data_IF_614339378336
#
_entry.id   IF_614339378336
#
_cell.length_a   1.000
_cell.length_b   1.000
_cell.length_c   1.000
_cell.angle_alpha   90.00
_cell.angle_beta   90.00
_cell.angle_gamma   90.00
#
_symmetry.space_group_name_H-M   'P 1'
#
loop_
_entity.id
_entity.type
_entity.pdbx_description
1 polymer ?
#
# COMPACT_ATOMS: atom_id res chain seq x y z
N UNK A 1 -1.12 14.63 11.80
CA UNK A 1 -1.45 14.30 13.23
C UNK A 1 -2.59 13.11 13.21
N UNK A 2 -2.83 12.58 14.36
CA UNK A 2 -3.76 11.50 14.19
C UNK A 2 -4.86 12.10 15.39
N UNK A 3 -5.78 11.11 15.31
CA UNK A 3 -7.20 11.61 16.61
C UNK A 3 -6.30 11.85 18.14
N UNK A 4 -5.54 10.85 18.52
CA UNK A 4 -4.56 10.82 19.65
C UNK A 4 -4.01 12.53 19.78
N UNK A 5 -2.93 12.54 18.73
CA UNK A 5 -2.23 13.36 18.77
C UNK A 5 -3.06 14.71 18.82
N UNK A 6 -3.92 15.17 17.85
CA UNK A 6 -4.85 16.32 18.28
C UNK A 6 -5.69 16.54 19.79
N UNK A 7 -5.83 15.14 20.58
CA UNK A 7 -6.46 15.33 21.81
C UNK A 7 -5.72 15.25 22.70
N UNK A 8 -4.14 15.01 22.36
CA UNK A 8 -2.86 15.21 23.54
C UNK A 8 -2.79 17.07 23.58
N UNK A 9 -2.51 17.63 22.21
CA UNK A 9 -2.69 18.76 22.01
C UNK A 9 -3.58 19.35 22.69
N UNK A 10 -5.22 19.51 22.45
CA UNK A 10 -6.50 20.00 23.10
C UNK A 10 -5.94 19.77 24.54
N UNK A 11 -5.50 18.22 25.38
CA UNK A 11 -5.17 18.49 26.60
C UNK A 11 -4.48 19.61 27.04
N UNK A 12 -3.48 19.83 26.38
CA UNK A 12 -2.38 20.21 27.02
C UNK A 12 -2.73 21.70 26.82
N UNK A 13 -3.38 22.61 25.65
CA UNK A 13 -4.01 23.55 25.80
C UNK A 13 -4.92 24.00 27.29
N UNK A 14 -6.14 23.04 27.34
CA UNK A 14 -6.66 22.61 28.69
C UNK A 14 -6.04 22.56 30.01
N UNK A 15 -4.87 21.86 30.13
CA UNK A 15 -3.94 22.33 31.21
C UNK A 15 -3.20 23.37 31.32
N UNK A 16 -3.10 24.26 30.12
CA UNK A 16 -2.37 25.51 30.32
C UNK A 16 -0.85 25.61 30.01
N UNK A 17 -0.23 23.88 29.35
CA UNK A 17 0.88 23.60 29.26
C UNK A 17 1.38 24.23 27.83
N UNK A 18 0.32 24.74 27.05
CA UNK A 18 0.52 24.92 25.70
C UNK A 18 -0.16 26.26 25.45
N UNK A 19 -0.02 27.23 24.62
CA UNK A 19 -1.11 28.75 24.50
C UNK A 19 -2.10 28.10 23.31
N UNK A 20 -2.69 28.40 23.09
CA UNK A 20 -4.08 28.43 22.49
C UNK A 20 -3.30 28.88 20.82
N UNK A 21 -2.84 29.90 20.97
CA UNK A 21 -2.37 29.95 19.89
C UNK A 21 -1.05 29.55 19.09
N UNK A 22 -0.08 28.52 20.06
CA UNK A 22 0.37 27.70 19.38
C UNK A 22 0.12 26.26 19.14
N UNK A 23 -1.34 26.38 19.75
CA UNK A 23 -2.57 25.02 18.99
C UNK A 23 -2.59 25.58 17.92
N UNK A 24 -3.68 26.78 17.70
CA UNK A 24 -3.41 26.76 16.22
C UNK A 24 -2.85 27.07 15.16
N UNK A 25 -1.98 27.69 15.30
CA UNK A 25 -0.76 27.25 14.20
C UNK A 25 -0.78 25.59 13.97
N UNK A 26 -0.24 24.78 14.96
CA UNK A 26 -0.46 23.80 14.32
C UNK A 26 -1.37 22.72 13.58
N UNK A 27 -2.43 23.72 13.83
CA UNK A 27 -3.64 23.37 13.17
C UNK A 27 -4.12 23.77 11.81
N UNK A 28 -3.34 24.57 11.29
CA UNK A 28 -3.40 25.81 10.79
C UNK A 28 -3.12 24.80 9.52
N UNK A 29 -1.62 23.94 9.40
CA UNK A 29 -1.14 23.36 8.55
C UNK A 29 -1.97 21.87 8.19
N UNK A 30 -3.00 21.73 8.85
CA UNK A 30 -3.89 20.54 8.90
C UNK A 30 -4.51 19.76 7.44
N UNK A 31 -5.10 20.50 6.66
CA UNK A 31 -5.71 20.27 5.61
C UNK A 31 -4.92 19.37 4.58
N UNK A 32 -3.72 20.95 4.06
CA UNK A 32 -2.27 20.28 3.48
C UNK A 32 -1.48 21.19 3.67
N UNK A 33 -0.51 21.52 2.96
CA UNK A 33 0.85 21.88 2.80
C UNK A 33 0.61 21.95 1.44
N UNK A 34 0.31 23.49 0.72
CA UNK A 34 1.07 24.19 -0.48
C UNK A 34 2.30 24.15 -0.61
N UNK A 35 2.88 23.56 -1.67
CA UNK A 35 4.02 23.65 -2.21
C UNK A 35 4.29 23.92 -3.61
N UNK A 36 3.48 24.71 -4.27
CA UNK A 36 3.32 25.26 -5.62
C UNK A 36 3.02 24.20 -6.37
N UNK A 37 3.54 22.97 -6.72
CA UNK A 37 3.11 22.24 -7.54
C UNK A 37 2.46 21.21 -6.92
N UNK A 38 1.90 20.84 -5.58
CA UNK A 38 1.98 19.88 -5.00
C UNK A 38 1.05 20.40 -3.69
N UNK A 39 -0.21 19.26 -3.58
CA UNK A 39 -0.62 19.91 -2.14
C UNK A 39 -0.60 18.80 -0.94
N UNK A 40 0.51 18.87 -0.02
CA UNK A 40 0.73 17.19 0.85
C UNK A 40 -0.43 17.33 1.62
N UNK A 41 -1.34 16.40 1.62
CA UNK A 41 -2.15 16.02 2.49
C UNK A 41 -1.59 15.70 3.40
N UNK A 42 -1.62 15.95 4.14
CA UNK A 42 -1.44 15.58 6.24
C UNK A 42 -2.21 15.18 6.90
N UNK A 43 -3.73 15.74 6.43
CA UNK A 43 -4.56 15.20 7.21
C UNK A 43 -5.14 13.76 6.90
N UNK A 44 -4.46 13.25 5.88
CA UNK A 44 -4.98 11.54 5.59
C UNK A 44 -5.27 10.82 6.52
N UNK A 45 -3.91 10.88 7.08
CA UNK A 45 -3.83 9.58 8.95
C UNK A 45 -5.48 9.67 9.50
N UNK A 46 -5.93 11.13 9.56
CA UNK A 46 -7.09 10.98 10.06
C UNK A 46 -8.18 10.40 9.73
N UNK A 47 -8.04 10.59 8.44
CA UNK A 47 -9.40 10.31 7.37
C UNK A 47 -9.47 9.10 7.27
N UNK A 48 -8.07 8.45 6.94
CA UNK A 48 -7.82 7.16 6.42
C UNK A 48 -6.85 6.36 7.25
N UNK A 49 -6.45 6.61 8.14
CA UNK A 49 -5.85 5.87 8.94
C UNK A 49 -4.41 5.70 8.43
N UNK A 50 -3.79 6.14 7.57
CA UNK A 50 -2.23 6.18 7.03
C UNK A 50 -1.79 7.30 6.19
N UNK A 51 -0.57 7.42 6.35
CA UNK A 51 0.23 8.66 5.19
C UNK A 51 -0.67 9.03 4.07
N UNK A 52 -0.36 9.74 3.85
CA UNK A 52 -0.41 10.35 2.25
C UNK A 52 0.74 9.64 1.60
N UNK A 53 0.68 8.95 0.21
CA UNK A 53 1.65 8.05 -0.78
C UNK A 53 2.05 9.29 -2.03
N UNK A 54 3.60 9.18 -2.10
CA UNK A 54 3.88 9.56 -3.22
C UNK A 54 3.42 9.00 -4.21
N UNK A 55 2.93 8.49 -6.20
CA UNK A 55 2.85 8.43 -6.73
C UNK A 55 4.01 8.88 -7.89
N UNK A 56 5.05 8.19 -8.22
CA UNK A 56 6.11 8.74 -8.38
C UNK A 56 6.19 9.04 -10.13
N UNK A 57 5.26 8.12 -10.75
CA UNK A 57 5.03 8.10 -12.25
C UNK A 57 5.05 9.31 -12.54
N UNK A 58 5.28 9.61 -13.51
CA UNK A 58 4.88 11.63 -14.42
C UNK A 58 5.62 12.71 -13.49
N UNK A 59 6.11 11.89 -12.54
CA UNK A 59 7.05 13.40 -11.38
C UNK A 59 8.69 13.10 -11.43
N UNK A 60 9.32 14.40 -11.69
CA UNK A 60 10.22 14.90 -11.56
C UNK A 60 10.81 13.80 -10.25
N UNK A 61 12.37 13.55 -10.27
CA UNK A 61 13.08 13.25 -9.34
C UNK A 61 12.80 14.65 -8.09
N UNK A 62 13.05 15.59 -8.77
CA UNK A 62 13.37 16.91 -7.51
C UNK A 62 11.85 16.87 -7.19
N UNK A 63 10.76 16.85 -7.81
CA UNK A 63 8.84 17.34 -7.55
C UNK A 63 8.82 15.80 -6.21
N UNK A 64 9.71 14.83 -6.43
CA UNK A 64 9.32 13.69 -5.09
C UNK A 64 10.47 14.13 -4.19
N UNK A 65 10.94 14.54 -4.24
CA UNK A 65 12.10 15.17 -3.27
C UNK A 65 11.38 15.73 -2.53
N UNK A 66 11.13 16.64 -3.31
CA UNK A 66 10.26 17.91 -2.92
C UNK A 66 8.69 17.90 -1.64
N UNK A 67 7.92 17.03 -1.97
CA UNK A 67 6.75 16.42 -1.40
C UNK A 67 7.55 15.32 -0.20
N UNK A 68 8.17 14.60 -0.66
CA UNK A 68 9.03 13.36 0.69
C UNK A 68 9.80 14.66 1.52
N UNK A 69 10.20 15.99 1.75
CA UNK A 69 10.64 17.08 2.29
C UNK A 69 9.74 17.37 3.51
N UNK A 70 8.51 17.78 2.49
CA UNK A 70 7.89 18.00 2.85
C UNK A 70 6.78 17.43 4.19
N UNK A 71 6.73 16.40 3.50
CA UNK A 71 6.24 14.98 4.76
C UNK A 71 7.22 14.69 6.18
N UNK A 72 8.47 14.93 5.53
CA UNK A 72 9.54 14.38 6.71
C UNK A 72 9.57 15.68 7.60
N UNK A 73 9.36 16.95 7.30
CA UNK A 73 9.10 17.80 7.79
C UNK A 73 7.86 17.52 9.35
N UNK A 74 6.99 17.37 9.23
CA UNK A 74 6.16 17.04 10.40
C UNK A 74 6.50 15.86 11.42
N UNK A 75 7.34 16.23 12.28
CA UNK A 75 8.04 15.87 13.50
C UNK A 75 7.34 14.84 14.28
N UNK A 76 6.23 15.78 14.73
CA UNK A 76 5.39 14.74 15.67
C UNK A 76 4.35 13.86 14.43
N UNK A 77 4.04 13.53 13.24
CA UNK A 77 3.92 12.30 12.77
C UNK A 77 5.18 11.52 12.24
N UNK A 78 5.29 10.40 13.16
CA UNK A 78 6.47 8.99 12.89
C UNK A 78 5.47 8.21 11.80
N UNK A 79 4.79 8.62 10.82
CA UNK A 79 4.22 8.10 10.04
C UNK A 79 5.34 7.59 8.86
N UNK A 80 5.22 6.42 8.30
CA UNK A 80 6.31 5.70 7.36
C UNK A 80 5.75 6.59 6.18
N UNK A 81 7.27 6.89 5.11
CA UNK A 81 6.48 7.39 3.84
C UNK A 81 6.97 6.39 2.84
N UNK A 82 5.95 6.59 1.92
CA UNK A 82 5.69 5.60 0.36
C UNK A 82 5.42 6.18 -0.46
N UNK A 83 6.81 5.98 -1.65
CA UNK A 83 6.78 5.94 -2.74
C UNK A 83 6.68 4.86 -3.52
N UNK A 84 5.57 5.31 -4.19
CA UNK A 84 5.62 3.89 -5.54
C UNK A 84 5.62 4.38 -7.29
N UNK A 85 6.25 3.79 -7.98
CA UNK A 85 6.55 4.01 -9.45
C UNK A 85 7.47 4.71 -9.42
N UNK A 86 8.74 4.68 -8.60
CA UNK A 86 9.94 5.52 -8.88
C UNK A 86 10.72 4.56 -9.35
N UNK A 87 12.02 5.37 -10.02
CA UNK A 87 13.05 4.40 -9.94
C UNK A 87 14.43 4.87 -9.51
N UNK A 88 15.37 4.56 -10.25
CA UNK A 88 16.89 4.77 -9.41
C UNK A 88 16.97 6.39 -9.05
N UNK A 89 16.93 7.20 -9.92
CA UNK A 89 16.97 8.44 -10.06
C UNK A 89 16.29 9.33 -8.77
N UNK A 90 15.28 8.86 -8.91
CA UNK A 90 13.73 9.54 -7.75
C UNK A 90 14.53 9.06 -6.44
N UNK A 91 15.17 7.63 -6.29
CA UNK A 91 15.87 7.27 -4.98
C UNK A 91 16.72 7.89 -4.82
N UNK A 92 17.89 8.30 -5.69
CA UNK A 92 19.03 9.00 -5.01
C UNK A 92 18.76 10.60 -4.70
N UNK A 93 17.52 11.05 -5.49
CA UNK A 93 16.73 12.33 -5.02
C UNK A 93 16.46 12.07 -3.14
N UNK A 94 15.77 11.43 -2.97
CA UNK A 94 14.69 10.99 -2.18
C UNK A 94 15.78 10.42 -1.16
N UNK A 95 17.14 9.96 -1.20
CA UNK A 95 17.87 9.47 -0.27
C UNK A 95 19.09 10.80 0.33
N UNK A 96 18.72 11.72 -0.33
CA UNK A 96 19.59 13.03 0.21
C UNK A 96 18.94 13.37 1.17
N UNK A 97 17.60 13.17 1.06
CA UNK A 97 16.77 13.65 1.96
C UNK A 97 16.55 13.37 3.28
N UNK A 98 16.28 11.80 2.73
CA UNK A 98 16.12 10.36 4.05
C UNK A 98 17.05 9.95 3.68
N UNK A 99 18.75 9.67 4.91
CA UNK A 99 19.55 8.05 4.60
C UNK A 99 18.66 6.95 4.38
N UNK A 100 17.76 6.97 5.61
CA UNK A 100 16.66 5.40 5.66
C UNK A 100 15.77 5.03 4.61
N UNK A 101 15.94 6.34 3.55
CA UNK A 101 15.07 5.46 1.97
C UNK A 101 15.90 4.57 1.58
N UNK A 102 15.03 3.37 1.51
CA UNK A 102 15.47 2.13 0.50
C UNK A 102 14.36 2.30 -0.54
N UNK A 103 15.27 1.39 -1.60
CA UNK A 103 14.69 1.53 -3.12
C UNK A 103 14.68 -0.02 -3.15
N UNK A 104 13.15 -0.26 -3.66
CA UNK A 104 12.91 -1.82 -4.26
C UNK A 104 12.76 -1.55 -5.47
N UNK A 105 13.93 -2.20 -6.35
CA UNK A 105 13.90 -1.85 -8.07
C UNK A 105 12.89 -2.73 -8.23
N UNK A 106 12.71 -3.73 -7.91
CA UNK A 106 11.07 -4.51 -8.44
C UNK A 106 10.51 -4.22 -8.62
N UNK A 107 9.78 -3.84 -7.26
CA UNK A 107 8.70 -3.53 -7.84
C UNK A 107 8.55 -1.27 -8.06
N UNK A 108 10.11 -1.01 -8.00
CA UNK A 108 9.95 0.47 -8.26
C UNK A 108 9.34 1.29 -7.10
N UNK A 109 9.42 0.73 -5.43
CA UNK A 109 8.98 1.36 -4.78
C UNK A 109 10.13 1.88 -4.08
N UNK A 110 9.75 3.32 -3.08
CA UNK A 110 10.90 3.86 -2.12
C UNK A 110 10.09 3.66 -1.30
N UNK A 111 10.54 2.85 0.21
CA UNK A 111 10.12 2.80 1.78
C UNK A 111 11.07 3.98 2.52
N UNK A 112 10.39 4.58 3.56
CA UNK A 112 11.43 5.24 4.61
C UNK A 112 10.74 5.20 5.64
N UNK A 113 10.85 3.96 6.07
CA UNK A 113 10.43 3.25 7.72
C UNK A 113 10.83 4.24 9.30
N UNK A 114 9.37 4.92 9.55
CA UNK A 114 9.89 5.60 10.85
C UNK A 114 9.15 5.21 11.67
N UNK A 115 8.39 4.56 11.93
CA UNK A 115 7.77 3.49 13.12
C UNK A 115 7.43 1.71 12.42
N UNK A 116 7.52 0.96 14.00
CA UNK A 116 7.39 -0.74 13.23
C UNK A 116 5.54 -0.70 14.05
N UNK A 117 5.09 0.26 14.33
CA UNK A 117 3.62 0.03 14.97
C UNK A 117 2.68 -0.71 13.68
N UNK A 118 2.68 -1.70 14.35
CA UNK A 118 1.42 -2.71 13.74
C UNK A 118 -0.09 -2.53 14.12
N UNK A 119 -0.71 -1.76 13.61
CA UNK A 119 -2.11 -1.48 13.73
C UNK A 119 -3.39 -2.64 12.83
N UNK A 120 -3.00 -3.76 12.15
CA UNK A 120 -3.49 -4.63 11.69
C UNK A 120 -4.25 -5.85 12.60
N UNK A 121 -5.06 -6.37 12.72
CA UNK A 121 -5.62 -7.03 13.70
C UNK A 121 -4.60 -8.78 13.20
N UNK A 122 -4.39 -8.97 12.20
CA UNK A 122 -4.16 -10.14 11.62
C UNK A 122 -3.24 -10.27 10.34
N UNK A 123 -2.66 -11.14 9.67
CA UNK A 123 -1.65 -11.27 8.50
C UNK A 123 -2.32 -10.90 7.05
N UNK A 124 -2.05 -9.67 6.27
CA UNK A 124 -2.48 -9.81 4.78
C UNK A 124 -1.76 -10.65 4.48
N UNK A 125 -2.24 -12.10 3.45
CA UNK A 125 -1.21 -12.51 2.71
C UNK A 125 -1.21 -12.17 1.23
N UNK A 126 -0.40 -11.95 0.38
CA UNK A 126 -0.24 -11.51 -0.63
C UNK A 126 0.50 -12.91 -1.77
N UNK A 127 -0.21 -12.95 -2.61
CA UNK A 127 -0.26 -14.40 -3.40
C UNK A 127 0.02 -14.00 -5.01
N UNK A 128 0.96 -14.47 -5.96
CA UNK A 128 1.32 -13.95 -6.91
C UNK A 128 1.25 -15.69 -8.11
N UNK A 129 0.47 -15.13 -9.02
CA UNK A 129 0.41 -16.53 -10.27
C UNK A 129 1.61 -16.51 -10.36
N UNK A 130 2.63 -15.52 -11.32
CA UNK A 130 3.98 -16.19 -11.94
C UNK A 130 5.09 -15.07 -11.23
N UNK A 131 5.98 -15.56 -12.16
CA UNK A 131 7.81 -14.46 -11.21
C UNK A 131 7.31 -13.05 -11.90
N UNK A 132 6.42 -13.37 -12.98
CA UNK A 132 6.47 -12.08 -13.82
C UNK A 132 5.06 -10.90 -13.14
N UNK A 133 4.71 -11.61 -11.98
CA UNK A 133 3.39 -10.61 -11.27
C UNK A 133 3.60 -10.24 -10.01
N UNK A 134 5.45 -10.40 -9.63
CA UNK A 134 6.39 -10.06 -8.49
C UNK A 134 6.14 -8.35 -8.04
N UNK A 135 5.97 -7.82 -9.48
CA UNK A 135 6.19 -6.69 -9.45
C UNK A 135 5.41 -6.00 -8.58
N UNK A 136 3.99 -6.11 -9.04
CA UNK A 136 2.50 -5.75 -8.63
C UNK A 136 2.67 -6.42 -6.91
N UNK A 137 3.25 -7.92 -6.76
CA UNK A 137 3.00 -8.55 -5.22
C UNK A 137 3.79 -7.62 -5.04
N UNK A 138 4.86 -7.22 -5.03
CA UNK A 138 6.05 -6.38 -3.92
C UNK A 138 5.27 -4.93 -3.75
N UNK A 139 4.85 -4.30 -4.62
CA UNK A 139 4.14 -3.17 -4.50
C UNK A 139 3.31 -3.44 -3.28
N UNK A 140 2.62 -4.73 -3.69
CA UNK A 140 1.31 -4.79 -2.57
C UNK A 140 1.60 -4.99 -1.13
N UNK A 141 3.20 -6.09 -1.00
CA UNK A 141 3.35 -6.08 0.37
C UNK A 141 3.50 -5.07 1.03
N UNK A 142 4.86 -4.23 -0.28
CA UNK A 142 5.07 -3.06 1.25
C UNK A 142 4.35 -2.31 1.15
N UNK A 143 3.92 -1.94 0.16
CA UNK A 143 2.42 -0.84 0.84
C UNK A 143 1.65 -1.28 2.26
N UNK A 144 1.28 -3.00 2.37
CA UNK A 144 0.94 -3.09 3.38
C UNK A 144 1.67 -2.76 4.79
N UNK A 145 3.07 -3.05 4.69
CA UNK A 145 3.82 -2.93 5.58
C UNK A 145 3.67 -1.84 5.91
N UNK A 146 4.01 -1.21 5.31
CA UNK A 146 4.41 0.69 5.30
C UNK A 146 3.31 1.13 6.29
N UNK A 147 1.91 0.70 5.62
CA UNK A 147 0.41 0.89 6.21
C UNK A 147 0.17 0.07 7.67
N UNK A 148 1.07 -0.44 8.31
CA UNK A 148 1.00 -1.08 9.70
C UNK A 148 0.76 -2.36 9.72
N UNK A 149 0.71 -3.07 8.82
CA UNK A 149 0.35 -4.20 8.56
C UNK A 149 1.33 -5.36 9.08
N UNK A 150 1.01 -6.75 9.42
CA UNK A 150 1.80 -7.90 9.35
C UNK A 150 1.36 -8.36 8.05
N UNK A 151 2.10 -8.51 6.82
CA UNK A 151 2.27 -8.82 5.51
C UNK A 151 3.35 -9.91 4.96
N UNK A 152 2.54 -11.12 4.57
CA UNK A 152 3.36 -12.23 4.45
C UNK A 152 3.14 -12.65 3.04
N UNK A 153 4.11 -13.40 2.07
CA UNK A 153 4.48 -13.53 0.63
C UNK A 153 3.92 -14.81 0.20
N UNK A 154 3.64 -15.33 -0.89
CA UNK A 154 3.25 -16.49 -1.39
C UNK A 154 3.71 -16.46 -3.08
N UNK A 155 4.64 -16.44 -3.51
CA UNK A 155 4.86 -16.29 -5.13
C UNK A 155 5.15 -17.49 -5.93
N UNK A 156 4.79 -17.35 -7.13
CA UNK A 156 4.82 -18.61 -8.25
C UNK A 156 4.33 -19.28 -8.13
N UNK A 157 2.89 -19.11 -7.68
CA UNK A 157 2.01 -20.48 -7.36
C UNK A 157 0.67 -20.47 -8.06
N UNK A 158 0.80 -19.91 -9.63
CA UNK A 158 -0.22 -19.93 -10.82
C UNK A 158 -0.80 -21.59 -11.04
N UNK A 159 -2.28 -21.26 -11.55
CA UNK A 159 -2.74 -22.43 -11.61
C UNK A 159 -2.51 -23.46 -12.16
N UNK A 160 -1.59 -23.17 -13.79
CA UNK A 160 -0.82 -24.02 -13.82
C UNK A 160 -0.05 -25.35 -13.36
N UNK A 161 0.15 -25.05 -12.60
CA UNK A 161 1.03 -25.74 -11.20
C UNK A 161 0.20 -25.60 -10.02
N UNK A 162 -1.02 -26.15 -9.77
CA UNK A 162 -1.95 -25.93 -8.96
C UNK A 162 -1.60 -26.47 -7.40
N UNK A 163 -0.33 -28.03 -7.38
CA UNK A 163 -0.16 -28.44 -6.48
C UNK A 163 0.90 -27.36 -5.39
N UNK A 164 1.57 -26.57 -6.12
CA UNK A 164 2.30 -25.20 -5.47
C UNK A 164 1.38 -24.69 -4.34
N UNK A 165 0.27 -24.31 -5.11
CA UNK A 165 -0.74 -23.42 -4.04
C UNK A 165 -1.38 -24.26 -2.94
N UNK A 166 -1.51 -25.60 -3.37
CA UNK A 166 -1.83 -26.58 -2.57
C UNK A 166 -1.01 -26.76 -0.99
N UNK A 167 0.09 -27.09 -1.17
CA UNK A 167 1.30 -27.07 -0.70
C UNK A 167 0.96 -26.26 0.56
N UNK A 168 0.84 -24.83 -0.04
CA UNK A 168 0.78 -23.74 1.57
C UNK A 168 -0.86 -23.87 2.06
N UNK A 169 -1.70 -24.52 2.03
CA UNK A 169 -2.98 -24.21 2.62
C UNK A 169 -3.05 -23.89 4.00
N UNK A 170 -1.85 -24.19 4.51
CA UNK A 170 -1.90 -23.24 6.37
C UNK A 170 -1.29 -21.73 6.02
N UNK A 171 -0.84 -21.20 5.09
CA UNK A 171 -0.72 -19.71 5.14
C UNK A 171 -1.84 -19.33 4.54
N UNK A 172 -2.66 -19.97 3.56
CA UNK A 172 -3.94 -19.21 2.66
C UNK A 172 -5.06 -19.29 4.58
N UNK A 173 -5.27 -20.23 5.09
CA UNK A 173 -5.78 -20.67 6.41
C UNK A 173 -5.74 -19.81 7.54
N UNK A 174 -4.75 -18.88 7.62
CA UNK A 174 -4.13 -18.22 8.69
C UNK A 174 -4.27 -16.83 8.20
N UNK A 175 -4.69 -16.49 7.17
CA UNK A 175 -4.58 -15.15 6.49
C UNK A 175 -6.10 -14.10 7.30
N UNK A 176 -5.72 -13.24 7.31
CA UNK A 176 -7.15 -12.40 7.38
C UNK A 176 -7.73 -11.92 6.38
N UNK A 177 -6.69 -11.85 5.16
CA UNK A 177 -7.48 -11.07 3.89
C UNK A 177 -6.08 -11.31 3.06
N UNK A 178 -6.36 -11.68 1.70
CA UNK A 178 -5.69 -12.02 0.89
C UNK A 178 -5.71 -11.05 0.04
N UNK A 179 -3.94 -10.83 -0.86
CA UNK A 179 -4.14 -9.62 -2.04
C UNK A 179 -3.53 -11.20 -3.40
N UNK A 180 -4.52 -11.48 -4.68
CA UNK A 180 -4.60 -12.55 -5.24
C UNK A 180 -3.90 -11.88 -6.43
N UNK A 181 -2.84 -12.09 -7.35
CA UNK A 181 -2.77 -11.26 -8.32
C UNK A 181 -2.46 -12.25 -9.17
N UNK A 182 -2.94 -11.71 -10.47
CA UNK A 182 -2.41 -13.08 -11.69
C UNK A 182 -2.35 -11.88 -13.17
N UNK A 183 -2.02 -12.40 -13.75
CA UNK A 183 -2.19 -11.99 -15.24
C UNK A 183 -2.92 -12.81 -16.54
N UNK A 184 -2.69 -12.96 -17.48
CA UNK A 184 -2.81 -14.44 -18.39
C UNK A 184 -4.40 -13.98 -18.67
N UNK A 185 -5.17 -15.31 -17.92
CA UNK A 185 -6.56 -15.44 -18.19
C UNK A 185 -7.02 -14.92 -16.50
N UNK A 186 -6.72 -15.01 -15.32
CA UNK A 186 -6.64 -14.12 -14.40
C UNK A 186 -7.47 -15.04 -13.09
N UNK A 187 -7.14 -16.78 -13.19
CA UNK A 187 -7.52 -17.82 -12.97
C UNK A 187 -7.54 -17.70 -11.14
N UNK A 188 -6.16 -17.86 -10.84
CA UNK A 188 -5.39 -17.98 -9.62
C UNK A 188 -6.87 -17.13 -7.98
N UNK A 189 -7.77 -16.12 -8.53
CA UNK A 189 -7.95 -15.52 -7.11
C UNK A 189 -9.32 -16.55 -7.50
N UNK A 190 -10.51 -17.19 -8.18
CA UNK A 190 -11.42 -17.98 -8.25
C UNK A 190 -10.66 -19.05 -7.39
N UNK A 191 -9.55 -19.74 -7.67
CA UNK A 191 -9.37 -20.52 -7.03
C UNK A 191 -9.08 -20.39 -5.62
N UNK A 192 -8.26 -19.67 -5.21
CA UNK A 192 -7.90 -18.88 -4.33
C UNK A 192 -9.20 -19.01 -2.75
N UNK A 193 -10.10 -17.93 -3.51
CA UNK A 193 -11.49 -17.57 -3.12
C UNK A 193 -12.36 -19.25 -2.57
N UNK A 194 -12.11 -20.33 -3.22
CA UNK A 194 -12.91 -21.06 -3.31
C UNK A 194 -12.00 -21.90 -2.23
N UNK A 195 -10.80 -21.86 -1.59
CA UNK A 195 -9.62 -22.58 -0.69
C UNK A 195 -10.08 -21.77 0.40
N UNK A 196 -10.45 -20.21 0.33
CA UNK A 196 -11.00 -19.74 1.61
C UNK A 196 -11.65 -19.16 2.36
N UNK A 197 -12.34 -18.66 3.76
CA UNK A 197 -13.49 -17.88 4.12
C UNK A 197 -13.16 -16.24 3.81
N UNK A 198 -11.82 -15.95 3.77
CA UNK A 198 -11.65 -14.64 4.19
C UNK A 198 -11.55 -13.82 3.05
N UNK A 199 -11.61 -12.74 2.76
CA UNK A 199 -12.17 -12.06 1.58
C UNK A 199 -10.74 -11.73 0.78
N UNK A 200 -11.00 -12.06 -0.83
CA UNK A 200 -9.99 -11.81 -1.57
C UNK A 200 -9.51 -10.92 -2.76
N UNK A 201 -8.45 -10.22 -2.63
CA UNK A 201 -8.69 -8.72 -2.94
C UNK A 201 -7.71 -8.99 -4.80
N UNK A 202 -8.42 -9.68 -5.67
CA UNK A 202 -7.92 -9.79 -6.73
C UNK A 202 -7.22 -8.49 -7.73
N UNK A 203 -6.20 -8.49 -8.48
CA UNK A 203 -5.39 -8.12 -8.65
C UNK A 203 -5.17 -8.39 -10.12
N UNK A 204 -5.79 -7.91 -11.27
CA UNK A 204 -5.46 -8.41 -12.62
C UNK A 204 -3.94 -7.71 -12.64
N UNK A 205 -2.76 -8.26 -13.80
CA UNK A 205 -1.43 -7.85 -14.14
C UNK A 205 -1.86 -7.87 -15.73
N UNK A 206 -0.85 -6.46 -15.64
CA UNK A 206 -0.54 -6.20 -17.93
C UNK A 206 -0.04 -7.52 -18.22
N UNK A 207 0.80 -8.28 -17.30
CA UNK A 207 1.25 -9.86 -17.66
C UNK A 207 0.68 -10.53 -18.85
N UNK A 208 1.10 -11.03 -20.54
CA UNK A 208 0.57 -11.82 -20.96
C UNK A 208 0.57 -11.00 -22.30
N UNK A 209 0.10 -11.71 -23.06
CA UNK A 209 0.42 -11.53 -24.71
C UNK A 209 -0.94 -12.06 -25.65
N UNK A 210 -0.72 -11.88 -26.56
CA UNK A 210 -2.05 -11.85 -27.54
C UNK A 210 -3.27 -11.41 -27.20
N UNK A 211 -4.66 -12.47 -26.63
CA UNK A 211 -5.83 -12.15 -26.27
C UNK A 211 -5.73 -11.51 -24.92
N UNK A 212 -4.27 -11.39 -24.27
CA UNK A 212 -4.45 -10.42 -22.63
C UNK A 212 -5.08 -9.32 -23.06
N UNK A 213 -4.18 -8.37 -24.44
CA UNK A 213 -4.94 -6.90 -24.60
C UNK A 213 -4.26 -6.29 -22.72
N UNK A 214 -3.48 -6.52 -22.25
CA UNK A 214 -2.24 -5.70 -21.51
C UNK A 214 -3.15 -5.91 -19.94
N UNK A 215 -3.79 -6.80 -19.69
CA UNK A 215 -4.43 -7.10 -18.18
C UNK A 215 -5.70 -7.47 -18.31
N UNK A 216 -6.62 -6.91 -19.71
CA UNK A 216 -8.03 -6.54 -20.02
C UNK A 216 -8.60 -8.27 -19.95
N UNK A 217 -8.39 -9.59 -20.34
CA UNK A 217 -8.46 -10.35 -20.07
C UNK A 217 -8.48 -11.20 -18.65
N UNK A 218 -7.73 -10.87 -18.10
CA UNK A 218 -7.22 -11.25 -16.24
C UNK A 218 -8.85 -9.96 -15.64
N UNK A 219 -8.66 -8.98 -16.26
CA UNK A 219 -9.75 -8.30 -15.28
C UNK A 219 -11.26 -9.04 -15.55
N UNK A 220 -11.62 -9.35 -16.71
CA UNK A 220 -12.68 -9.76 -16.83
C UNK A 220 -13.26 -10.60 -16.46
N UNK A 221 -12.14 -11.78 -16.61
CA UNK A 221 -12.01 -12.97 -15.86
C UNK A 221 -12.41 -13.44 -14.16
N UNK A 222 -11.42 -12.18 -13.76
CA UNK A 222 -11.46 -11.81 -12.32
C UNK A 222 -13.23 -11.55 -12.11
N UNK A 223 -13.40 -10.51 -12.43
CA UNK A 223 -14.83 -10.06 -12.50
C UNK A 223 -16.22 -10.84 -12.97
N UNK A 224 -15.66 -11.81 -13.48
CA UNK A 224 -16.12 -13.00 -13.56
C UNK A 224 -16.16 -13.88 -12.80
N UNK A 225 -15.54 -14.21 -11.49
CA UNK A 225 -15.30 -15.34 -10.67
C UNK A 225 -16.60 -15.60 -9.96
N UNK A 226 -17.26 -16.76 -9.70
CA UNK A 226 -17.79 -17.37 -9.11
C UNK A 226 -17.51 -17.61 -7.63
N UNK A 227 -16.81 -16.86 -7.15
CA UNK A 227 -16.15 -17.25 -5.60
C UNK A 227 -16.78 -15.96 -5.32
N UNK A 228 -17.79 -16.24 -4.17
CA UNK A 228 -18.25 -14.77 -3.51
C UNK A 228 -17.63 -13.78 -2.75
N UNK A 229 -16.16 -14.24 -2.58
CA UNK A 229 -15.85 -13.70 -1.50
C UNK A 229 -14.26 -13.11 -2.45
N UNK A 230 -14.43 -12.95 -3.18
CA UNK A 230 -13.83 -11.84 -4.95
C UNK A 230 -13.88 -11.07 -5.02
N UNK A 231 -13.06 -9.97 -4.65
CA UNK A 231 -13.44 -8.37 -5.48
C UNK A 231 -12.31 -7.81 -5.75
N UNK A 232 -12.18 -7.20 -7.30
CA UNK A 232 -11.37 -6.86 -8.33
C UNK A 232 -10.73 -5.54 -7.84
N UNK A 233 -9.29 -5.03 -8.43
CA UNK A 233 -9.09 -3.62 -8.22
C UNK A 233 -8.80 -3.55 -9.56
N UNK A 234 -7.88 -2.58 -10.15
CA UNK A 234 -7.68 -2.62 -11.27
C UNK A 234 -6.44 -2.55 -11.56
N UNK A 235 -6.22 -3.14 -13.25
CA UNK A 235 -5.44 -4.08 -13.52
C UNK A 235 -3.65 -3.04 -12.81
N UNK A 236 -2.62 -3.77 -12.42
CA UNK A 236 -1.36 -3.17 -11.87
C UNK A 236 -1.30 -2.56 -10.92
N UNK A 237 -2.68 -2.60 -10.21
CA UNK A 237 -3.10 -1.52 -8.94
C UNK A 237 -2.88 -2.33 -7.59
N UNK A 238 -1.71 -3.17 -7.70
CA UNK A 238 -1.07 -3.12 -6.34
C UNK A 238 -1.03 -2.49 -4.95
N UNK A 239 -0.86 -1.19 -5.11
CA UNK A 239 -1.01 -0.52 -3.85
C UNK A 239 -3.00 -0.27 -3.81
N UNK A 240 -3.57 0.07 -4.50
CA UNK A 240 -4.57 0.28 -4.50
C UNK A 240 -5.71 -1.13 -3.71
N UNK A 241 -4.88 -2.39 -3.90
CA UNK A 241 -5.22 -3.97 -3.36
C UNK A 241 -4.56 -3.47 -1.39
N UNK A 242 -3.68 -3.39 -1.64
CA UNK A 242 -3.00 -2.76 -0.44
C UNK A 242 -3.68 -1.81 0.67
N UNK A 243 -4.07 -0.93 0.17
CA UNK A 243 -5.02 0.11 0.86
C UNK A 243 -6.26 -0.70 1.25
N UNK A 244 -6.83 -1.26 0.69
CA UNK A 244 -8.68 -1.74 0.88
C UNK A 244 -8.14 -3.23 1.80
N UNK A 245 -7.39 -3.95 1.39
CA UNK A 245 -6.59 -4.92 2.51
C UNK A 245 -6.70 -4.00 3.71
N UNK A 246 -5.42 -3.21 4.22
CA UNK A 246 -5.37 -2.77 5.22
C UNK A 246 -6.91 -2.05 5.65
N UNK A 247 -7.22 -1.77 5.02
CA UNK A 247 -8.65 -1.19 5.82
C UNK A 247 -9.78 -1.97 6.49
N UNK A 248 -9.74 -3.37 5.54
CA UNK A 248 -10.53 -4.60 6.22
C UNK A 248 -9.76 -4.91 7.54
N UNK A 249 -8.12 -5.07 7.73
CA UNK A 249 -7.25 -5.90 8.46
C UNK A 249 -7.53 -5.09 9.58
N UNK A 250 -7.96 -4.11 9.98
CA UNK A 250 -8.27 -2.65 11.09
C UNK A 250 -9.30 -3.20 11.58
N UNK A 251 -10.42 -3.65 11.19
CA UNK A 251 -12.05 -4.06 11.50
C UNK A 251 -12.20 -4.86 12.14
#
# INVERSE_FOLDING_TARGET
>A
MNSEEILKLLKSVEQGKLASQTAVERLKHMPFEDIDFAKVDHHRMLRQGYAEVVFGKGKTPAQVAAIVRAMLRHKDARQNILVTRADAKTHAAVKRMSRNAKYHPISGVITIERTKEVSGKGTILVVSAGTSDIPVAEEALLTARMMGNRAEHLYDVGVAGIHRLLEHRGMLAEARVIICIAGMEGALPSVVGGLVAVPVIAVPTSTGYGASFGGVAALLGMLNSCASNVTVVNIDNGFGAACVASCINRL
#
